data_IF_846745039488
#
_entry.id   IF_846745039488
#
_cell.length_a   1.000
_cell.length_b   1.000
_cell.length_c   1.000
_cell.angle_alpha   90.00
_cell.angle_beta   90.00
_cell.angle_gamma   90.00
#
_symmetry.space_group_name_H-M   'P 1'
#
loop_
_entity.id
_entity.type
_entity.pdbx_description
1 polymer ?
#
# COMPACT_ATOMS: atom_id res chain seq x y z
N UNK A 1 -9.94 12.67 19.35
CA UNK A 1 -8.67 12.69 18.22
C UNK A 1 -8.69 12.24 17.49
N UNK A 2 -9.32 10.75 17.63
CA UNK A 2 -9.07 9.45 16.84
C UNK A 2 -9.83 10.20 15.39
N UNK A 3 -11.24 10.64 15.38
CA UNK A 3 -12.45 10.70 14.92
C UNK A 3 -11.89 11.64 13.20
N UNK A 4 -10.49 12.62 13.74
CA UNK A 4 -10.34 13.29 12.69
C UNK A 4 -8.95 12.70 11.82
N UNK A 5 -8.35 11.28 12.44
CA UNK A 5 -7.73 10.18 11.71
C UNK A 5 -8.45 9.84 10.81
N UNK A 6 -9.61 9.17 11.13
CA UNK A 6 -10.51 8.27 10.59
C UNK A 6 -10.52 8.36 8.95
N UNK A 7 -10.25 9.42 8.40
CA UNK A 7 -10.40 9.44 6.99
C UNK A 7 -9.02 9.62 6.68
N UNK A 8 -8.08 9.70 7.37
CA UNK A 8 -6.61 9.21 6.68
C UNK A 8 -6.17 8.41 7.22
N UNK A 9 -7.08 7.44 7.38
CA UNK A 9 -6.49 5.68 7.37
C UNK A 9 -5.37 5.37 6.29
N UNK A 10 -5.85 5.35 5.01
CA UNK A 10 -5.09 4.90 3.80
C UNK A 10 -4.47 5.70 3.53
N UNK A 11 -4.14 6.72 3.86
CA UNK A 11 -2.66 7.06 3.62
C UNK A 11 -1.80 7.57 4.40
N UNK A 12 -2.05 7.36 5.63
CA UNK A 12 -1.02 6.71 6.54
C UNK A 12 -0.81 5.42 7.18
N UNK A 13 -1.36 4.96 6.68
CA UNK A 13 -1.04 3.58 6.21
C UNK A 13 0.11 3.38 5.29
N UNK A 14 -0.16 3.93 4.03
CA UNK A 14 1.09 4.12 2.96
C UNK A 14 2.35 5.07 3.49
N UNK A 15 2.13 6.16 4.29
CA UNK A 15 3.16 6.60 4.90
C UNK A 15 4.00 5.75 5.96
N UNK A 16 3.24 4.35 6.39
CA UNK A 16 3.65 3.53 7.72
C UNK A 16 4.65 2.69 6.85
N UNK A 17 4.01 2.59 5.38
CA UNK A 17 4.62 1.24 4.75
C UNK A 17 6.00 2.42 3.70
N UNK A 18 6.04 3.17 3.36
CA UNK A 18 7.65 3.90 3.16
C UNK A 18 7.81 3.91 4.45
N UNK A 19 7.77 4.15 5.54
CA UNK A 19 8.66 4.51 6.13
C UNK A 19 9.57 2.96 6.56
N UNK A 20 8.66 2.20 6.80
CA UNK A 20 8.97 0.46 7.58
C UNK A 20 9.84 0.59 5.99
N UNK A 21 9.45 0.68 4.68
CA UNK A 21 10.71 0.16 3.36
C UNK A 21 12.16 1.27 4.08
N UNK A 22 12.14 2.29 4.33
CA UNK A 22 13.30 2.76 4.50
C UNK A 22 14.00 2.59 5.90
N UNK A 23 13.29 1.99 6.99
CA UNK A 23 14.03 1.85 7.76
C UNK A 23 14.52 0.01 7.74
N UNK A 24 14.49 0.14 6.27
CA UNK A 24 14.94 -1.50 6.10
C UNK A 24 15.95 -1.37 5.13
N UNK A 25 16.23 0.24 5.03
CA UNK A 25 17.39 0.34 4.20
C UNK A 25 18.63 0.78 4.92
N UNK A 26 20.03 0.49 4.63
CA UNK A 26 21.06 0.71 5.61
C UNK A 26 21.58 2.17 4.86
N UNK A 27 20.83 2.74 3.76
CA UNK A 27 20.45 4.06 3.25
C UNK A 27 20.36 5.74 3.59
N UNK A 28 20.74 5.95 4.89
CA UNK A 28 20.14 7.17 5.77
C UNK A 28 19.69 8.26 4.59
N UNK A 29 20.20 8.61 3.56
CA UNK A 29 19.15 9.08 2.68
C UNK A 29 18.55 7.99 1.36
N UNK A 30 17.65 8.04 1.06
CA UNK A 30 16.50 7.50 -0.11
C UNK A 30 16.06 8.04 -0.38
N UNK A 31 16.37 8.68 -1.92
CA UNK A 31 15.79 9.66 -1.90
C UNK A 31 14.31 9.06 -2.92
N UNK A 32 13.94 7.86 -2.99
CA UNK A 32 12.86 7.10 -3.50
C UNK A 32 11.74 7.73 -1.71
N UNK A 33 12.03 7.05 -0.92
CA UNK A 33 11.77 6.86 0.46
C UNK A 33 11.27 8.69 1.00
N UNK A 34 12.04 9.33 0.55
CA UNK A 34 11.78 11.25 0.21
C UNK A 34 10.48 11.46 -0.47
N UNK A 35 10.55 11.13 -1.90
CA UNK A 35 10.03 11.24 -2.80
C UNK A 35 8.19 10.91 -2.58
N UNK A 36 8.60 9.58 -2.06
CA UNK A 36 6.90 9.17 -1.75
C UNK A 36 6.35 9.72 -0.54
N UNK A 37 7.13 9.97 0.44
CA UNK A 37 6.52 10.77 1.46
C UNK A 37 6.00 12.21 0.98
N UNK A 38 6.73 12.63 0.21
CA UNK A 38 6.21 14.14 -0.21
C UNK A 38 5.14 14.04 -1.05
N UNK A 39 5.24 12.90 -1.87
CA UNK A 39 4.05 13.21 -2.39
C UNK A 39 2.53 12.58 -1.36
N UNK A 40 2.54 11.24 -0.50
CA UNK A 40 1.65 11.20 0.46
C UNK A 40 1.10 12.41 1.02
N UNK A 41 2.40 13.18 1.30
CA UNK A 41 1.61 14.17 2.68
C UNK A 41 1.40 15.52 1.48
N UNK A 42 1.49 15.60 0.69
CA UNK A 42 0.94 16.49 -0.48
C UNK A 42 -0.36 15.92 -0.25
N UNK A 43 -0.47 14.61 -0.44
CA UNK A 43 -2.38 14.44 -0.79
C UNK A 43 -2.99 14.75 0.37
N UNK A 44 -2.61 14.08 1.53
CA UNK A 44 -2.96 14.29 2.75
C UNK A 44 -3.67 16.13 3.16
N UNK A 45 -2.52 16.70 2.68
CA UNK A 45 -2.99 18.00 2.68
C UNK A 45 -3.99 18.78 2.11
N UNK A 46 -3.85 18.70 0.55
CA UNK A 46 -4.37 18.99 -0.64
C UNK A 46 -5.82 18.19 -0.76
N UNK A 47 -5.77 16.84 -0.47
CA UNK A 47 -6.97 15.89 -0.71
C UNK A 47 -7.05 16.21 -2.16
N UNK A 48 -6.50 16.49 -3.41
CA UNK A 48 -7.00 16.25 -4.59
C UNK A 48 -7.32 15.05 -4.96
N UNK A 49 -8.83 15.21 -5.49
CA UNK A 49 -9.37 13.30 -5.84
C UNK A 49 -8.70 12.97 -6.93
N UNK A 50 -8.44 13.71 -8.15
CA UNK A 50 -7.15 12.68 -9.23
C UNK A 50 -6.24 12.63 -8.62
N UNK A 51 -5.25 13.35 -7.95
CA UNK A 51 -4.05 12.94 -7.41
C UNK A 51 -4.59 11.55 -6.61
N UNK A 52 -5.30 11.77 -5.10
CA UNK A 52 -6.02 10.40 -4.51
C UNK A 52 -6.66 9.23 -5.51
N UNK A 53 -7.06 9.20 -6.64
CA UNK A 53 -7.81 8.39 -7.41
C UNK A 53 -6.22 7.35 -8.15
N UNK A 54 -5.01 8.65 -8.80
CA UNK A 54 -4.03 7.72 -8.94
C UNK A 54 -3.38 7.20 -7.84
N UNK A 55 -2.64 7.49 -7.01
CA UNK A 55 -2.17 6.58 -5.64
C UNK A 55 -2.87 5.39 -5.73
N UNK A 56 -4.32 5.33 -5.72
CA UNK A 56 -5.41 4.04 -4.98
C UNK A 56 -4.89 3.14 -6.66
N UNK A 57 -5.31 3.65 -7.79
CA UNK A 57 -5.41 3.04 -8.67
C UNK A 57 -3.83 2.03 -8.81
N UNK A 58 -2.85 2.83 -8.22
CA UNK A 58 -1.30 2.62 -8.83
C UNK A 58 -1.26 1.46 -7.44
N UNK A 59 -1.62 1.87 -6.27
CA UNK A 59 -1.49 1.08 -5.18
C UNK A 59 -2.07 -0.61 -5.47
N UNK A 60 -3.07 -0.59 -6.00
CA UNK A 60 -4.26 -1.48 -6.43
C UNK A 60 -3.26 -2.78 -7.44
N UNK A 61 -3.05 -1.81 -8.53
CA UNK A 61 -2.56 -2.39 -9.65
C UNK A 61 -1.11 -2.99 -9.32
N UNK A 62 -0.47 -2.45 -8.32
CA UNK A 62 0.75 -3.10 -8.10
C UNK A 62 0.69 -4.44 -6.96
N UNK A 63 -0.40 -4.09 -6.23
CA UNK A 63 -0.78 -5.03 -5.49
C UNK A 63 -1.18 -6.07 -5.93
N UNK A 64 -1.98 -6.15 -7.52
CA UNK A 64 -2.78 -6.91 -8.16
C UNK A 64 -1.78 -7.43 -8.68
N UNK A 65 -0.19 -7.15 -9.25
CA UNK A 65 0.60 -7.81 -9.73
C UNK A 65 1.79 -8.31 -8.64
N UNK A 66 2.16 -8.26 -7.80
CA UNK A 66 2.52 -9.20 -6.51
C UNK A 66 1.15 -10.39 -5.88
N UNK A 67 0.58 -9.90 -5.95
CA UNK A 67 -0.55 -11.33 -5.91
C UNK A 67 -0.18 -12.35 -7.08
N UNK A 68 0.29 -11.72 -8.23
CA UNK A 68 0.57 -12.61 -9.25
C UNK A 68 2.10 -13.08 -8.77
N UNK A 69 2.63 -12.46 -8.63
CA UNK A 69 4.23 -12.96 -8.29
C UNK A 69 4.34 -13.92 -6.92
N UNK A 70 3.11 -14.18 -6.05
CA UNK A 70 3.06 -14.73 -4.86
C UNK A 70 2.16 -16.29 -5.28
N UNK A 71 1.36 -15.91 -6.10
CA UNK A 71 0.82 -17.63 -6.92
C UNK A 71 2.00 -17.61 -7.83
N UNK A 72 2.90 -17.07 -8.50
CA UNK A 72 4.20 -17.80 -9.12
C UNK A 72 5.12 -18.23 -7.94
N UNK A 73 5.50 -17.89 -7.35
CA UNK A 73 6.67 -18.60 -6.03
C UNK A 73 6.02 -19.12 -5.30
N UNK A 74 4.55 -19.75 -4.83
CA UNK A 74 4.24 -21.00 -4.49
C UNK A 74 4.05 -21.53 -5.12
N UNK A 75 3.90 -22.06 -6.56
CA UNK A 75 4.19 -23.20 -7.65
C UNK A 75 5.08 -23.73 -7.66
N UNK A 76 6.36 -22.68 -7.54
CA UNK A 76 7.73 -22.91 -7.23
C UNK A 76 7.92 -24.79 -5.92
N UNK A 77 7.06 -24.91 -5.13
CA UNK A 77 6.88 -25.38 -4.18
C UNK A 77 6.66 -27.04 -4.46
N UNK A 78 7.69 -27.50 -4.61
CA UNK A 78 6.74 -29.60 -4.31
C UNK A 78 6.02 -29.75 -3.53
N UNK A 79 6.17 -29.52 -2.24
CA UNK A 79 5.71 -29.69 -1.12
C UNK A 79 5.27 -28.61 -0.06
N UNK A 80 3.88 -28.16 0.70
CA UNK A 80 3.50 -27.46 1.10
C UNK A 80 4.52 -27.50 3.02
N UNK A 81 5.61 -27.18 2.96
CA UNK A 81 6.56 -26.85 3.85
C UNK A 81 6.04 -25.55 4.47
N UNK A 82 6.85 -25.35 5.61
CA UNK A 82 7.04 -24.57 6.64
C UNK A 82 7.36 -23.32 5.73
N UNK A 83 7.95 -22.71 4.98
CA UNK A 83 8.39 -21.92 4.05
C UNK A 83 7.60 -21.37 3.33
N UNK A 84 6.81 -22.60 2.95
CA UNK A 84 5.34 -22.32 1.99
C UNK A 84 4.41 -21.58 2.81
N UNK A 85 4.33 -21.88 3.59
CA UNK A 85 3.08 -21.51 5.06
C UNK A 85 3.50 -20.37 5.08
N UNK A 86 4.46 -19.66 5.49
CA UNK A 86 4.78 -18.51 5.79
C UNK A 86 4.94 -17.50 4.71
N UNK A 87 5.39 -18.19 3.63
CA UNK A 87 5.00 -16.84 2.55
C UNK A 87 3.38 -16.84 2.09
N UNK A 88 2.94 -17.52 2.39
CA UNK A 88 1.32 -17.32 1.90
C UNK A 88 0.63 -17.17 2.29
N UNK A 89 0.91 -16.73 3.93
CA UNK A 89 0.29 -16.61 5.11
C UNK A 89 0.69 -14.97 5.29
N UNK A 90 1.94 -14.70 5.04
CA UNK A 90 2.40 -12.94 5.34
C UNK A 90 2.49 -12.95 3.91
N UNK A 91 2.31 -13.52 2.82
CA UNK A 91 1.72 -12.69 1.17
C UNK A 91 0.10 -12.51 1.69
N UNK A 92 -0.20 -13.21 1.94
CA UNK A 92 -2.23 -12.98 2.10
C UNK A 92 -2.49 -11.91 2.68
N UNK A 93 -1.85 -11.81 3.81
CA UNK A 93 -1.90 -10.77 4.58
C UNK A 93 -1.57 -9.14 4.31
N UNK A 94 -0.27 -9.05 4.04
CA UNK A 94 0.47 -8.21 3.87
C UNK A 94 -0.67 -7.94 2.51
N UNK A 95 -0.36 -8.53 1.24
CA UNK A 95 -1.59 -8.15 0.05
C UNK A 95 -2.98 -7.32 -0.28
N UNK A 96 -3.32 -8.49 0.86
CA UNK A 96 -4.97 -8.19 0.94
C UNK A 96 -5.01 -6.93 1.94
N UNK A 97 -4.48 -6.94 2.94
CA UNK A 97 -4.60 -5.60 3.77
C UNK A 97 -4.15 -3.89 2.47
N UNK A 98 -3.19 -4.21 1.74
CA UNK A 98 -2.96 -3.24 0.88
C UNK A 98 -4.14 -2.99 -0.10
N UNK A 99 -4.76 -4.29 -0.45
CA UNK A 99 -6.11 -4.04 -1.31
C UNK A 99 -7.06 -3.70 -0.88
N UNK A 100 -7.18 -3.12 0.35
CA UNK A 100 -8.50 -3.50 1.48
C UNK A 100 -7.99 -1.61 1.67
N UNK A 101 -7.10 -1.42 1.91
CA UNK A 101 -6.79 -0.14 1.92
C UNK A 101 -6.79 0.86 0.39
N UNK A 102 -6.33 0.23 -0.40
CA UNK A 102 -6.42 1.04 -1.86
C UNK A 102 -7.52 1.02 -1.98
N UNK A 103 -8.50 0.10 -2.01
CA UNK A 103 -10.14 0.14 -2.18
C UNK A 103 -10.46 0.71 -1.61
N UNK A 104 -10.86 1.16 0.04
CA UNK A 104 -11.08 2.38 0.96
C UNK A 104 -10.54 3.43 0.46
N UNK A 105 -9.25 3.77 -0.10
CA UNK A 105 -8.79 4.84 -1.08
C UNK A 105 -9.51 5.22 -2.06
N UNK A 106 -9.70 4.41 -2.97
CA UNK A 106 -10.09 4.75 -3.79
C UNK A 106 -11.66 5.10 -4.24
N UNK A 107 -12.43 4.39 -3.09
CA UNK A 107 -14.12 4.69 -3.15
C UNK A 107 -13.88 5.90 -2.53
N UNK A 108 -12.91 6.25 -1.48
CA UNK A 108 -12.67 7.75 -0.55
C UNK A 108 -12.39 8.75 -2.13
N UNK A 109 -12.08 8.89 -2.63
CA UNK A 109 -12.11 9.92 -4.12
C UNK A 109 -12.59 9.87 -5.21
N UNK A 110 -13.77 8.73 -5.44
CA UNK A 110 -14.40 8.48 -6.22
C UNK A 110 -15.19 9.53 -6.10
N UNK A 111 -16.33 8.91 -4.59
CA UNK A 111 -17.14 9.89 -3.28
C UNK A 111 -16.95 11.09 -3.90
N UNK A 112 -15.45 12.01 -3.78
CA UNK A 112 -15.09 13.59 -3.52
C UNK A 112 -15.16 13.67 -4.79
N UNK A 113 -14.36 12.95 -6.14
CA UNK A 113 -14.88 13.35 -7.39
C UNK A 113 -16.27 13.42 -7.62
N UNK A 114 -17.27 12.97 -7.76
CA UNK A 114 -18.51 12.75 -8.02
C UNK A 114 -19.48 14.01 -7.15
N UNK A 115 -19.35 14.42 -6.32
CA UNK A 115 -20.18 15.10 -5.33
C UNK A 115 -19.25 16.90 -5.53
#
# INVERSE_FOLDING_TARGET
MLKKLKPHIPELFLIASVIYYWALTANLLNPFAIGLLAVLAYQIVNKKATFGLIISITVIALTLFLVLALFSELSEFDVANQNYTNLLIFGILYLGTNLVLGGTMLVKYLKQKMI
#
